data_IF_513207410780
#
_entry.id   IF_513207410780
#
_cell.length_a   1.000
_cell.length_b   1.000
_cell.length_c   1.000
_cell.angle_alpha   90.00
_cell.angle_beta   90.00
_cell.angle_gamma   90.00
#
_symmetry.space_group_name_H-M   'P 1'
#
loop_
_entity.id
_entity.type
_entity.pdbx_description
1 polymer ?
#
# COMPACT_ATOMS: atom_id res chain seq x y z
N UNK A 1 -14.22 0.94 3.45
CA UNK A 1 -12.98 1.22 3.27
C UNK A 1 -11.84 0.35 3.99
N UNK A 2 -11.14 0.32 3.04
CA UNK A 2 -10.10 -1.13 3.09
C UNK A 2 -8.94 -0.64 3.83
N UNK A 3 -8.02 -0.48 4.84
CA UNK A 3 -6.66 -0.12 5.46
C UNK A 3 -5.98 -1.39 5.11
N UNK A 4 -4.84 -0.64 4.93
CA UNK A 4 -3.45 -1.88 4.96
C UNK A 4 -2.30 -0.95 5.90
N UNK A 5 -1.02 -2.07 6.40
CA UNK A 5 -0.47 -1.67 7.17
C UNK A 5 0.68 -2.00 6.55
N UNK A 6 2.19 -1.61 6.30
CA UNK A 6 3.36 -1.58 5.23
C UNK A 6 4.15 -2.04 6.08
N UNK A 7 3.93 -3.49 5.87
CA UNK A 7 5.14 -4.56 7.00
C UNK A 7 6.17 -5.48 6.08
N UNK A 8 6.31 -5.13 4.68
CA UNK A 8 7.51 -5.80 3.91
C UNK A 8 7.74 -5.03 2.57
N UNK A 9 8.28 -3.83 3.17
CA UNK A 9 8.33 -2.56 1.51
C UNK A 9 10.00 -3.36 0.86
N UNK A 10 9.15 -3.96 -0.73
CA UNK A 10 10.74 -3.67 -1.40
C UNK A 10 10.87 -2.86 -2.09
N UNK A 11 10.15 -1.93 -2.37
CA UNK A 11 10.71 -0.96 -3.75
C UNK A 11 10.85 0.49 -2.63
N UNK A 12 11.61 1.33 -3.51
CA UNK A 12 12.00 2.58 -2.78
C UNK A 12 10.68 3.06 -2.35
N UNK A 13 9.93 3.54 -3.20
CA UNK A 13 8.62 4.18 -3.02
C UNK A 13 7.75 3.99 -1.84
N UNK A 14 7.67 2.46 -2.03
CA UNK A 14 6.92 2.28 -0.63
C UNK A 14 8.24 1.99 0.82
N UNK A 15 9.10 1.64 0.91
CA UNK A 15 10.41 1.91 1.86
C UNK A 15 10.19 3.38 2.91
N UNK A 16 9.49 3.76 2.67
CA UNK A 16 8.93 5.49 3.32
C UNK A 16 7.55 5.35 4.22
N UNK A 17 6.82 4.11 3.89
CA UNK A 17 5.55 4.34 4.53
C UNK A 17 5.83 3.05 5.90
N UNK A 18 7.42 2.56 5.66
CA UNK A 18 7.68 1.26 6.87
C UNK A 18 6.33 0.91 8.26
N UNK A 19 5.47 0.32 8.01
CA UNK A 19 5.48 0.31 9.13
C UNK A 19 3.88 1.26 9.67
N UNK A 20 3.59 2.26 8.66
CA UNK A 20 1.99 2.88 8.72
C UNK A 20 1.33 2.60 8.11
N UNK A 21 0.01 2.85 8.09
CA UNK A 21 -1.59 2.88 7.63
C UNK A 21 -1.55 3.49 6.80
N UNK A 22 -2.37 3.18 5.80
CA UNK A 22 -2.77 3.98 4.49
C UNK A 22 -4.48 3.21 4.10
N UNK A 23 -4.80 4.17 3.59
CA UNK A 23 -6.17 3.84 2.81
C UNK A 23 -5.97 3.28 1.61
N UNK A 24 -6.96 2.07 1.22
CA UNK A 24 -6.87 1.72 -0.46
C UNK A 24 -7.90 1.94 -1.23
N UNK A 25 -7.31 3.67 -1.75
CA UNK A 25 -7.91 4.28 -2.80
C UNK A 25 -8.13 3.66 -4.18
N UNK A 26 -7.67 2.06 -4.71
CA UNK A 26 -7.66 1.81 -5.72
C UNK A 26 -6.76 0.27 -5.52
N UNK A 27 -6.86 -0.47 -6.73
CA UNK A 27 -6.59 -1.31 -7.02
C UNK A 27 -5.64 -1.78 -8.67
N UNK A 28 -4.59 -1.98 -8.81
CA UNK A 28 -3.71 -2.08 -9.73
C UNK A 28 -3.24 -3.72 -10.27
N UNK A 29 -3.57 -3.68 -11.72
CA UNK A 29 -3.59 -5.46 -12.15
C UNK A 29 -1.99 -5.59 -13.08
N UNK A 30 -2.14 -6.98 -13.21
CA UNK A 30 -1.16 -7.38 -14.35
C UNK A 30 -0.62 -6.41 -15.29
N UNK A 31 -1.84 -6.51 -15.95
CA UNK A 31 -1.88 -5.72 -17.21
C UNK A 31 -1.47 -4.35 -17.29
N UNK A 32 -1.76 -3.61 -16.02
CA UNK A 32 -0.37 -2.16 -15.77
C UNK A 32 0.55 -2.03 -14.91
N UNK A 33 1.12 -3.78 -14.75
CA UNK A 33 2.11 -3.59 -14.15
C UNK A 33 3.81 -4.16 -14.73
N UNK A 34 4.80 -3.58 -14.63
CA UNK A 34 5.92 -4.13 -15.25
C UNK A 34 6.38 -5.63 -15.43
N UNK A 35 5.94 -5.88 -13.87
CA UNK A 35 6.74 -7.25 -13.11
C UNK A 35 5.30 -8.19 -13.45
N UNK A 36 4.12 -7.78 -13.81
CA UNK A 36 2.99 -8.69 -13.68
C UNK A 36 2.21 -9.14 -12.54
N UNK A 37 2.69 -8.22 -11.76
CA UNK A 37 1.94 -8.28 -9.87
C UNK A 37 0.57 -7.66 -10.15
N UNK A 38 0.06 -7.75 -9.02
CA UNK A 38 -1.28 -7.41 -8.82
C UNK A 38 -0.38 -6.77 -7.29
N UNK A 39 -1.79 -5.66 -6.97
CA UNK A 39 -1.12 -4.86 -5.86
C UNK A 39 -2.50 -3.48 -5.69
N UNK A 40 -2.08 -2.82 -4.44
CA UNK A 40 -3.30 -1.52 -4.45
C UNK A 40 -2.60 -0.38 -4.23
N UNK A 41 -3.41 0.64 -4.60
CA UNK A 41 -3.32 1.69 -4.72
C UNK A 41 -3.64 2.77 -3.06
N UNK A 42 -2.38 3.25 -2.51
CA UNK A 42 -2.59 3.70 -1.23
C UNK A 42 -2.48 4.62 -0.38
N UNK A 43 -3.60 5.41 -0.25
CA UNK A 43 -3.23 6.84 0.06
C UNK A 43 -2.86 7.09 1.58
N UNK A 44 -1.44 8.03 1.91
CA UNK A 44 -1.29 7.75 2.92
C UNK A 44 -1.55 9.35 3.93
N UNK A 45 -1.41 9.32 5.13
CA UNK A 45 -1.75 10.71 5.99
C UNK A 45 -0.90 12.00 5.08
N UNK A 46 -0.21 12.06 4.38
CA UNK A 46 0.44 13.14 3.76
C UNK A 46 -0.21 13.63 2.62
N UNK A 47 -1.67 12.66 1.60
CA UNK A 47 -2.13 13.15 0.70
C UNK A 47 -1.53 12.15 -0.50
N UNK A 48 -0.35 11.38 -0.43
CA UNK A 48 0.49 10.73 -1.31
C UNK A 48 0.16 9.26 -1.57
N UNK A 49 0.05 9.13 -3.02
CA UNK A 49 -0.90 8.34 -3.40
C UNK A 49 0.48 6.82 -3.66
N UNK A 50 0.46 5.81 -3.48
CA UNK A 50 1.64 4.71 -3.41
C UNK A 50 1.54 3.45 -4.05
N UNK A 51 1.87 2.90 -5.09
CA UNK A 51 1.87 1.73 -5.30
C UNK A 51 2.37 0.58 -4.32
N UNK A 52 1.69 -0.64 -3.88
CA UNK A 52 2.11 -1.29 -3.09
C UNK A 52 1.45 -2.52 -3.46
N UNK A 53 2.73 -3.58 -3.46
CA UNK A 53 2.30 -5.25 -3.28
C UNK A 53 0.89 -5.94 -2.49
N UNK A 54 0.36 -6.81 -2.51
CA UNK A 54 0.00 -7.72 -1.22
C UNK A 54 1.24 -8.23 -0.30
N UNK A 55 1.88 -8.78 -1.21
CA UNK A 55 2.92 -9.43 -0.18
C UNK A 55 3.94 -8.24 0.93
N UNK A 56 3.93 -7.05 0.26
CA UNK A 56 4.17 -5.68 1.00
C UNK A 56 3.55 -5.43 2.32
N UNK A 57 2.65 -5.48 2.10
CA UNK A 57 1.62 -5.33 3.35
C UNK A 57 0.61 -6.42 4.39
N UNK A 58 -0.05 -5.56 5.04
CA UNK A 58 -1.07 -6.44 5.63
C UNK A 58 -2.19 -5.82 5.76
N UNK A 59 -3.81 -6.00 5.84
CA UNK A 59 -5.17 -5.68 6.31
C UNK A 59 -5.19 -5.34 7.67
N UNK A 60 -5.41 -4.24 7.74
CA UNK A 60 -5.87 -3.24 9.07
C UNK A 60 -7.49 -3.07 9.35
N UNK A 61 -8.19 -3.29 10.40
CA UNK A 61 -9.28 -2.80 10.32
C UNK A 61 -9.50 -1.33 10.40
N UNK A 62 -8.56 -0.48 10.84
CA UNK A 62 -9.40 0.95 10.64
C UNK A 62 -7.71 1.60 10.60
N UNK A 63 -8.08 3.03 10.47
CA UNK A 63 -6.72 3.97 10.96
C UNK A 63 -6.28 3.82 12.14
N UNK A 64 -4.92 3.30 12.21
CA UNK A 64 -3.99 3.40 13.93
C UNK A 64 -4.13 4.85 14.49
N UNK A 65 -4.93 4.90 15.24
CA UNK A 65 -4.95 5.80 16.52
C UNK A 65 -3.26 6.26 16.66
N UNK A 66 -2.95 7.83 16.28
CA UNK A 66 -1.60 8.04 16.77
C UNK A 66 -1.31 8.76 17.64
#
# INVERSE_FOLDING_TARGET
>A
MHWIRVTRPRYEQSRRYAGQVGEVVGAWGPENSADGRRGYLVEFGDGEIVGVTDDEISPVEGPEPA
#
